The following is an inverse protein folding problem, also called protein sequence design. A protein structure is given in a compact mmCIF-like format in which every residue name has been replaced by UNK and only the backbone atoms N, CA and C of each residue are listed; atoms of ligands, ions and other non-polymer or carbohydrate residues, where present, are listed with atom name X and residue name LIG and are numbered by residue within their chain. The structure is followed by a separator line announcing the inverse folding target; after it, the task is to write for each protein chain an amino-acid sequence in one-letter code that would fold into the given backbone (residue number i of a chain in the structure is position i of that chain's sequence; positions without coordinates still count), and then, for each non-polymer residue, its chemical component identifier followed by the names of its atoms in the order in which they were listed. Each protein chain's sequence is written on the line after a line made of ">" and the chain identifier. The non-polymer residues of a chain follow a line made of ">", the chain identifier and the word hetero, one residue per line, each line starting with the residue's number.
data_IF_632503636151
#
_entry.id   IF_632503636151
#
_cell.length_a   1.000
_cell.length_b   1.000
_cell.length_c   1.000
_cell.angle_alpha   90.00
_cell.angle_beta   90.00
_cell.angle_gamma   90.00
#
_symmetry.space_group_name_H-M   'P 1'
#
loop_
_entity.id
_entity.type
_entity.pdbx_description
1 polymer ?
#
# COMPACT_ATOMS: atom_id res chain seq x y z
N UNK A 1 -60.38 -25.54 34.22
CA UNK A 1 -59.02 -26.79 33.84
C UNK A 1 -58.53 -26.07 32.41
N UNK A 2 -57.22 -25.34 32.29
CA UNK A 2 -56.71 -24.55 30.84
C UNK A 2 -55.38 -24.99 31.01
N UNK A 3 -54.92 -26.18 30.23
CA UNK A 3 -53.39 -26.29 29.95
C UNK A 3 -52.58 -25.05 29.05
N UNK A 4 -51.31 -24.43 30.02
CA UNK A 4 -50.24 -24.19 29.18
C UNK A 4 -49.45 -24.65 28.34
N UNK A 5 -49.59 -24.53 27.32
CA UNK A 5 -48.26 -25.24 26.57
C UNK A 5 -47.43 -24.48 26.33
N UNK A 6 -45.45 -24.76 27.21
CA UNK A 6 -44.70 -24.50 27.14
C UNK A 6 -43.90 -24.84 25.71
N UNK A 7 -43.87 -23.51 25.34
CA UNK A 7 -42.73 -23.49 23.81
C UNK A 7 -41.16 -23.53 24.21
N UNK A 8 -40.65 -24.86 23.64
CA UNK A 8 -39.19 -24.76 23.73
C UNK A 8 -38.48 -23.76 22.82
N UNK A 9 -37.92 -23.32 23.11
CA UNK A 9 -37.05 -22.35 21.99
C UNK A 9 -35.93 -23.60 21.56
N UNK A 10 -35.06 -23.52 20.56
CA UNK A 10 -34.21 -24.14 20.11
C UNK A 10 -32.53 -23.01 20.23
N UNK A 11 -32.40 -23.04 20.89
CA UNK A 11 -30.88 -22.73 21.62
C UNK A 11 -29.18 -23.71 21.29
N UNK A 12 -29.70 -24.51 20.62
CA UNK A 12 -28.61 -25.13 20.00
C UNK A 12 -27.92 -24.70 18.78
N UNK A 13 -27.95 -24.11 17.96
CA UNK A 13 -27.41 -23.77 16.54
C UNK A 13 -26.26 -22.86 16.49
N UNK A 14 -25.48 -21.70 17.68
CA UNK A 14 -24.83 -20.99 18.10
C UNK A 14 -23.54 -21.43 18.09
N UNK A 15 -23.86 -22.65 19.15
CA UNK A 15 -22.26 -23.37 19.63
C UNK A 15 -21.42 -23.84 18.98
N UNK A 16 -22.01 -24.77 17.32
CA UNK A 16 -21.34 -25.18 16.65
C UNK A 16 -20.48 -24.23 15.26
N UNK A 17 -20.61 -23.35 14.96
CA UNK A 17 -20.20 -22.59 14.37
C UNK A 17 -18.63 -22.05 15.04
N UNK A 18 -18.76 -21.49 16.19
CA UNK A 18 -17.34 -20.61 17.00
C UNK A 18 -16.59 -22.05 17.08
N UNK A 19 -16.93 -23.57 17.28
CA UNK A 19 -15.58 -24.40 17.56
C UNK A 19 -15.30 -25.06 16.48
N UNK A 20 -15.52 -24.75 14.92
CA UNK A 20 -14.89 -25.12 14.24
C UNK A 20 -14.32 -24.03 13.09
N UNK A 21 -14.42 -22.95 13.05
CA UNK A 21 -13.53 -21.47 13.12
C UNK A 21 -12.19 -21.42 13.77
N UNK A 22 -12.26 -21.62 14.97
CA UNK A 22 -11.04 -21.63 15.68
C UNK A 22 -10.14 -22.40 15.14
N UNK A 23 -10.13 -24.06 15.05
CA UNK A 23 -9.07 -24.86 14.78
C UNK A 23 -8.60 -24.67 13.28
N UNK A 24 -9.23 -23.99 12.57
CA UNK A 24 -9.33 -23.51 10.95
C UNK A 24 -7.91 -22.01 11.06
N UNK A 25 -8.43 -21.52 11.21
CA UNK A 25 -7.75 -20.18 11.67
C UNK A 25 -6.16 -20.63 12.09
N UNK A 26 -6.24 -21.51 13.05
CA UNK A 26 -5.10 -21.84 14.04
C UNK A 26 -4.10 -22.37 13.37
N UNK A 27 -4.93 -23.27 12.22
CA UNK A 27 -4.47 -24.29 11.09
C UNK A 27 -3.61 -23.69 10.15
N UNK A 28 -3.85 -22.27 9.85
CA UNK A 28 -3.82 -21.38 8.90
C UNK A 28 -2.61 -20.67 9.10
N UNK A 29 -2.85 -19.94 10.43
CA UNK A 29 -1.73 -19.39 11.40
C UNK A 29 -0.08 -20.16 11.40
N UNK A 30 -0.12 -21.51 11.78
CA UNK A 30 0.66 -22.25 11.95
C UNK A 30 1.24 -22.92 10.46
N UNK A 31 0.40 -22.82 9.04
CA UNK A 31 1.01 -22.70 8.17
C UNK A 31 2.35 -22.05 7.24
N UNK A 32 1.52 -20.52 7.78
CA UNK A 32 2.12 -19.56 7.60
C UNK A 32 3.94 -19.26 8.17
N UNK A 33 3.66 -19.42 9.25
CA UNK A 33 4.77 -19.80 10.37
C UNK A 33 5.66 -20.41 10.07
N UNK A 34 5.01 -22.06 9.62
CA UNK A 34 5.95 -23.10 8.91
C UNK A 34 7.05 -22.81 7.68
N UNK A 35 5.33 -21.97 7.15
CA UNK A 35 6.41 -21.17 5.22
C UNK A 35 7.64 -20.57 5.68
N UNK A 36 7.12 -19.33 6.83
CA UNK A 36 8.04 -18.23 7.42
C UNK A 36 9.47 -19.08 7.65
N UNK A 37 9.81 -19.65 8.64
CA UNK A 37 10.11 -21.06 9.32
C UNK A 37 11.40 -21.28 8.08
N UNK A 38 10.91 -22.27 6.89
CA UNK A 38 11.67 -22.41 5.71
C UNK A 38 12.18 -21.68 4.78
N UNK A 39 12.06 -20.59 4.98
CA UNK A 39 12.84 -18.99 4.18
C UNK A 39 14.25 -18.75 4.55
N UNK A 40 14.78 -18.53 3.79
CA UNK A 40 16.51 -18.00 3.96
C UNK A 40 16.18 -15.85 4.24
N UNK A 41 17.12 -15.93 4.84
CA UNK A 41 16.80 -14.28 5.42
C UNK A 41 16.56 -13.48 3.99
N UNK A 42 18.24 -14.16 2.65
CA UNK A 42 17.06 -13.28 1.60
C UNK A 42 16.02 -13.29 0.84
N UNK A 43 15.32 -14.38 1.08
CA UNK A 43 14.06 -14.53 0.60
C UNK A 43 12.97 -13.41 1.59
N UNK A 44 12.94 -13.75 3.26
CA UNK A 44 12.55 -12.69 3.72
C UNK A 44 12.47 -11.25 3.90
N UNK A 45 13.86 -11.01 3.76
CA UNK A 45 14.12 -9.35 2.86
C UNK A 45 13.66 -9.25 2.06
N UNK A 46 13.32 -9.82 0.79
CA UNK A 46 12.65 -10.21 -0.65
C UNK A 46 11.55 -9.51 -0.15
N UNK A 47 10.63 -10.23 0.60
CA UNK A 47 9.53 -10.56 0.80
C UNK A 47 9.37 -8.63 1.19
N UNK A 48 9.57 -8.10 2.06
CA UNK A 48 9.50 -6.36 2.27
C UNK A 48 9.87 -5.72 1.25
N UNK A 49 10.16 -5.47 -0.26
CA UNK A 49 10.21 -4.51 -1.07
C UNK A 49 9.62 -4.84 -2.14
N UNK A 50 8.83 -3.71 -2.55
CA UNK A 50 8.16 -3.79 -3.82
C UNK A 50 8.66 -2.68 -4.59
N UNK A 51 9.06 -2.66 -6.15
CA UNK A 51 10.27 -2.42 -6.86
C UNK A 51 9.66 -1.74 -8.56
N UNK A 52 9.74 -1.42 -9.21
CA UNK A 52 9.46 -1.24 -10.48
C UNK A 52 10.09 -2.65 -11.08
N UNK A 53 9.82 -3.08 -12.09
CA UNK A 53 9.88 -4.32 -12.78
C UNK A 53 11.48 -3.82 -13.46
N UNK A 54 11.97 -2.54 -13.97
CA UNK A 54 12.59 -1.77 -14.39
C UNK A 54 13.80 -1.84 -13.46
N UNK A 55 13.95 -1.88 -12.36
CA UNK A 55 15.11 -2.05 -11.19
C UNK A 55 15.57 -3.84 -11.27
N UNK A 56 15.21 -4.73 -12.33
CA UNK A 56 16.23 -5.71 -12.31
C UNK A 56 16.35 -6.12 -13.87
N UNK A 57 16.71 -5.16 -14.33
CA UNK A 57 17.00 -5.17 -16.03
C UNK A 57 18.54 -3.68 -15.64
N UNK A 58 19.63 -4.59 -16.13
CA UNK A 58 20.83 -3.75 -16.00
C UNK A 58 20.99 -2.63 -16.76
N UNK A 59 20.27 -2.12 -17.84
CA UNK A 59 20.37 -1.17 -18.81
C UNK A 59 19.59 -0.04 -18.23
N UNK A 60 18.62 -0.34 -17.06
CA UNK A 60 18.34 1.30 -16.44
C UNK A 60 19.31 1.39 -14.86
N UNK A 61 20.08 2.59 -14.87
CA UNK A 61 20.61 3.39 -13.60
C UNK A 61 19.33 3.82 -12.94
N UNK A 62 19.67 4.20 -11.99
CA UNK A 62 19.09 5.14 -10.97
C UNK A 62 18.25 6.19 -11.16
N UNK A 63 18.57 7.20 -12.75
CA UNK A 63 18.11 8.23 -13.55
C UNK A 63 16.97 7.83 -14.33
N UNK A 64 17.25 6.80 -15.34
CA UNK A 64 16.34 5.93 -16.21
C UNK A 64 15.19 5.05 -15.36
N UNK A 65 15.03 5.01 -14.02
CA UNK A 65 14.06 4.23 -13.48
C UNK A 65 12.97 5.24 -12.75
N UNK A 66 13.24 6.70 -12.73
CA UNK A 66 12.78 7.45 -12.32
C UNK A 66 12.02 8.51 -13.67
N UNK A 67 12.72 8.37 -14.83
CA UNK A 67 11.90 8.72 -15.66
C UNK A 67 10.99 7.94 -16.61
N UNK A 68 9.90 8.65 -16.50
CA UNK A 68 8.29 8.33 -17.14
C UNK A 68 8.20 8.47 -18.78
N UNK A 69 9.44 8.59 -19.32
CA UNK A 69 9.69 9.54 -20.19
C UNK A 69 9.79 8.11 -21.42
N UNK A 70 10.67 7.21 -20.97
CA UNK A 70 11.13 6.66 -21.53
C UNK A 70 10.09 5.33 -21.50
N UNK A 71 10.60 4.02 -22.54
CA UNK A 71 10.19 2.95 -22.41
C UNK A 71 10.13 1.74 -21.41
N UNK A 72 10.01 1.77 -20.53
CA UNK A 72 10.22 0.82 -19.38
C UNK A 72 10.30 -0.65 -19.34
N UNK A 73 10.84 -1.73 -18.51
CA UNK A 73 10.36 -2.97 -19.13
C UNK A 73 8.65 -3.33 -18.85
N UNK A 74 8.73 -4.39 -20.41
CA UNK A 74 7.29 -4.28 -20.29
C UNK A 74 6.71 -5.86 -20.89
N UNK A 75 7.70 -6.73 -20.20
CA UNK A 75 8.50 -8.56 -20.48
C UNK A 75 8.96 -8.99 -19.33
N UNK A 76 9.37 -9.98 -19.05
CA UNK A 76 10.12 -10.62 -18.19
C UNK A 76 11.02 -11.31 -18.95
N UNK A 77 12.10 -10.78 -18.95
CA UNK A 77 13.54 -11.38 -19.67
C UNK A 77 14.05 -12.43 -19.11
N UNK A 78 15.24 -13.50 -19.73
CA UNK A 78 16.00 -14.07 -18.85
C UNK A 78 16.81 -13.68 -18.13
N UNK A 79 17.04 -12.29 -18.35
CA UNK A 79 17.90 -11.49 -17.21
C UNK A 79 17.29 -10.87 -15.80
N UNK A 80 15.89 -10.55 -16.06
CA UNK A 80 15.33 -10.10 -14.94
C UNK A 80 14.89 -11.55 -14.15
N UNK A 81 14.98 -12.46 -14.68
CA UNK A 81 14.56 -13.91 -13.86
C UNK A 81 16.46 -14.10 -13.09
N UNK A 82 17.17 -13.77 -14.07
CA UNK A 82 18.59 -14.42 -13.44
C UNK A 82 18.99 -13.06 -12.14
N UNK A 83 18.72 -12.47 -12.57
CA UNK A 83 18.99 -10.84 -10.98
C UNK A 83 17.60 -11.20 -9.84
N UNK A 84 16.28 -11.75 -10.02
CA UNK A 84 15.51 -12.31 -9.35
C UNK A 84 15.58 -13.21 -8.49
N UNK A 85 16.40 -14.12 -8.84
CA UNK A 85 17.18 -14.79 -8.39
C UNK A 85 18.08 -14.82 -7.27
N UNK A 86 18.75 -13.61 -7.36
CA UNK A 86 19.40 -13.59 -6.58
C UNK A 86 18.94 -11.75 -5.79
N UNK A 87 18.46 -11.40 -5.96
CA UNK A 87 17.74 -10.29 -5.47
C UNK A 87 16.07 -10.63 -5.12
N UNK A 88 15.66 -11.17 -4.76
CA UNK A 88 13.57 -11.73 -4.76
C UNK A 88 13.02 -10.19 -4.44
N UNK A 89 12.05 -10.21 -4.86
CA UNK A 89 11.10 -8.76 -4.00
C UNK A 89 10.12 -9.84 -4.05
N UNK A 90 9.07 -9.10 -3.20
CA UNK A 90 7.29 -9.30 -2.30
C UNK A 90 6.84 -8.59 -3.12
N UNK A 91 7.14 -7.73 -4.57
CA UNK A 91 5.87 -7.52 -5.29
C UNK A 91 6.77 -6.12 -6.04
N UNK A 92 5.89 -5.70 -7.40
CA UNK A 92 6.35 -4.95 -8.33
C UNK A 92 5.01 -3.64 -8.20
N UNK A 93 5.90 -2.42 -8.75
CA UNK A 93 4.76 -0.94 -9.13
C UNK A 93 5.13 -0.83 -10.54
N UNK A 94 3.68 -0.76 -10.58
CA UNK A 94 4.12 -0.47 -12.64
C UNK A 94 3.55 0.50 -12.81
N UNK A 95 4.25 1.13 -13.83
CA UNK A 95 4.09 2.49 -13.95
C UNK A 95 3.40 2.57 -15.77
N UNK A 96 2.98 3.63 -16.26
CA UNK A 96 2.73 4.25 -17.30
C UNK A 96 3.68 3.70 -18.06
N UNK A 97 5.02 3.41 -17.90
CA UNK A 97 5.94 2.80 -18.93
C UNK A 97 6.27 1.75 -18.93
N UNK A 98 5.38 0.87 -18.28
CA UNK A 98 5.72 -0.82 -18.04
C UNK A 98 4.15 -0.74 -19.11
N UNK A 99 3.83 0.24 -19.55
CA UNK A 99 2.07 -0.55 -20.42
C UNK A 99 2.01 0.01 -21.62
N UNK A 100 2.29 -0.95 -22.88
CA UNK A 100 1.78 -1.07 -24.33
C UNK A 100 0.71 -0.83 -24.66
N UNK A 101 0.01 -1.88 -24.11
CA UNK A 101 -1.52 -2.60 -24.55
C UNK A 101 -2.34 -3.22 -23.68
N UNK A 102 -3.50 -3.22 -23.93
CA UNK A 102 -4.45 -4.13 -22.99
C UNK A 102 -3.75 -5.57 -23.24
N UNK A 103 -3.34 -6.34 -24.33
CA UNK A 103 -2.80 -7.57 -23.92
C UNK A 103 -1.27 -7.86 -23.47
N UNK A 104 -0.50 -7.12 -24.01
CA UNK A 104 0.66 -7.08 -23.32
C UNK A 104 0.75 -6.81 -21.71
N UNK A 105 0.05 -5.90 -21.42
CA UNK A 105 -0.27 -5.64 -19.90
C UNK A 105 -0.52 -7.01 -19.27
N UNK A 106 -1.42 -7.91 -19.65
CA UNK A 106 -2.22 -9.20 -19.08
C UNK A 106 -0.82 -10.08 -18.98
N UNK A 107 0.33 -10.50 -20.39
CA UNK A 107 0.68 -11.36 -20.30
C UNK A 107 1.73 -10.89 -19.53
N UNK A 108 2.30 -9.08 -19.41
CA UNK A 108 3.57 -8.97 -18.54
C UNK A 108 2.86 -9.36 -16.86
N UNK A 109 2.16 -8.59 -16.40
CA UNK A 109 1.20 -9.23 -15.07
C UNK A 109 1.18 -10.93 -14.82
N UNK A 110 0.62 -11.65 -15.67
CA UNK A 110 0.87 -13.18 -15.58
C UNK A 110 2.56 -13.43 -15.55
N UNK A 111 3.30 -13.02 -16.48
CA UNK A 111 4.58 -13.40 -15.92
C UNK A 111 5.36 -12.85 -14.96
N UNK A 112 4.86 -11.61 -14.41
CA UNK A 112 5.32 -11.70 -13.00
C UNK A 112 4.89 -12.84 -12.09
N UNK A 113 4.00 -12.59 -12.03
CA UNK A 113 3.06 -13.61 -11.24
C UNK A 113 3.81 -14.75 -10.95
N UNK A 114 4.06 -15.34 -11.71
CA UNK A 114 5.02 -16.65 -12.89
C UNK A 114 6.55 -16.69 -12.25
N UNK A 115 6.77 -15.66 -11.92
CA UNK A 115 9.08 -15.11 -11.60
C UNK A 115 9.08 -16.17 -10.43
N UNK A 116 8.10 -16.28 -9.43
CA UNK A 116 8.19 -17.17 -7.82
C UNK A 116 7.66 -17.56 -7.44
N UNK A 117 7.35 -18.95 -6.83
CA UNK A 117 6.44 -19.73 -5.81
C UNK A 117 5.52 -19.23 -4.85
N UNK A 118 6.65 -17.95 -4.28
CA UNK A 118 5.77 -16.63 -3.79
C UNK A 118 5.37 -15.88 -4.40
N UNK A 119 4.60 -15.70 -5.00
CA UNK A 119 4.12 -14.79 -6.20
C UNK A 119 3.96 -13.50 -5.90
N UNK A 120 4.94 -12.53 -6.75
CA UNK A 120 4.82 -11.20 -6.28
C UNK A 120 3.50 -10.27 -6.64
N UNK A 121 3.16 -9.31 -5.14
CA UNK A 121 2.14 -8.10 -5.35
C UNK A 121 2.21 -7.64 -6.80
N UNK A 122 1.35 -7.24 -7.30
CA UNK A 122 1.49 -5.96 -8.54
C UNK A 122 0.50 -5.05 -7.91
N UNK A 123 1.37 -3.63 -7.88
CA UNK A 123 0.48 -2.69 -7.63
C UNK A 123 0.99 -1.30 -8.55
N UNK A 124 -0.62 -0.60 -7.86
CA UNK A 124 -0.54 0.66 -9.54
C UNK A 124 -1.10 1.67 -8.92
N UNK A 125 -0.86 3.11 -9.79
CA UNK A 125 -1.86 4.29 -8.99
C UNK A 125 -2.59 4.21 -10.18
N UNK A 126 -3.97 3.87 -9.61
CA UNK A 126 -5.39 4.22 -10.45
C UNK A 126 -6.44 5.24 -9.25
N UNK A 127 -5.99 5.92 -8.95
CA UNK A 127 -7.16 7.07 -8.59
C UNK A 127 -7.92 7.87 -9.38
N UNK A 128 -7.91 8.34 -10.23
CA UNK A 128 -8.62 8.56 -11.36
C UNK A 128 -8.31 9.76 -11.43
N UNK A 129 -8.89 10.76 -11.97
CA UNK A 129 -8.24 12.35 -12.09
C UNK A 129 -7.00 11.98 -13.49
N UNK A 130 -5.55 12.82 -12.79
CA UNK A 130 -4.55 12.68 -13.27
C UNK A 130 -3.73 11.96 -13.32
N UNK A 131 -3.99 10.79 -12.02
CA UNK A 131 -3.41 9.65 -11.65
C UNK A 131 -4.00 8.66 -11.78
N UNK A 132 -3.91 8.22 -13.40
CA UNK A 132 -4.28 7.13 -13.80
C UNK A 132 -3.12 6.83 -14.34
N UNK A 133 -2.84 5.29 -14.33
CA UNK A 133 -1.81 4.79 -15.26
C UNK A 133 -2.45 4.11 -16.48
N UNK A 134 -3.49 3.24 -16.49
CA UNK A 134 -4.62 2.25 -17.35
C UNK A 134 -5.46 3.37 -18.00
N UNK A 135 -6.12 4.03 -17.25
CA UNK A 135 -7.48 4.83 -17.82
C UNK A 135 -6.94 6.20 -18.47
N UNK A 136 -5.74 6.54 -17.98
CA UNK A 136 -4.88 7.78 -19.35
C UNK A 136 -4.03 7.02 -19.92
N UNK A 137 -3.89 6.32 -20.10
CA UNK A 137 -2.93 5.79 -21.48
C UNK A 137 -3.32 5.99 -22.48
N UNK A 138 -2.20 6.03 -23.55
CA UNK A 138 -2.70 6.71 -24.69
C UNK A 138 -3.19 5.47 -25.66
N UNK A 139 -2.82 3.95 -25.35
CA UNK A 139 -3.35 2.84 -25.87
C UNK A 139 -4.88 2.49 -25.28
N UNK A 140 -6.10 2.07 -26.54
CA UNK A 140 -6.99 2.12 -26.01
C UNK A 140 -7.81 1.05 -25.41
N UNK A 141 -7.54 1.18 -23.90
CA UNK A 141 -7.77 0.25 -23.14
C UNK A 141 -9.09 0.07 -22.68
N UNK A 142 -10.20 1.10 -23.29
CA UNK A 142 -11.74 0.50 -23.36
C UNK A 142 -12.29 0.70 -21.94
N UNK A 143 -11.11 1.37 -21.07
CA UNK A 143 -11.70 1.67 -19.61
C UNK A 143 -12.62 2.81 -19.34
N UNK A 144 -13.41 3.33 -18.34
CA UNK A 144 -13.70 4.44 -18.01
C UNK A 144 -13.10 5.09 -17.14
N UNK A 145 -13.03 6.20 -17.58
CA UNK A 145 -12.06 7.51 -17.49
C UNK A 145 -12.82 8.27 -16.32
N UNK A 146 -12.48 8.08 -15.03
CA UNK A 146 -13.13 9.39 -14.14
C UNK A 146 -12.08 10.87 -14.03
N UNK A 147 -13.07 11.71 -13.40
CA UNK A 147 -12.92 12.90 -13.20
C UNK A 147 -12.07 13.01 -11.78
N UNK A 148 -10.89 14.15 -11.51
CA UNK A 148 -10.32 14.01 -9.89
C UNK A 148 -11.59 13.72 -8.94
N UNK A 149 -11.10 13.30 -8.20
CA UNK A 149 -12.01 12.87 -6.86
C UNK A 149 -12.79 13.99 -6.01
N UNK A 150 -11.98 15.29 -5.88
CA UNK A 150 -12.68 16.33 -5.51
C UNK A 150 -14.06 17.08 -6.27
N UNK A 151 -13.74 16.25 -7.55
CA UNK A 151 -15.17 16.56 -8.65
C UNK A 151 -16.02 15.65 -7.87
N UNK A 152 -16.02 13.98 -7.97
CA UNK A 152 -16.93 13.29 -7.46
C UNK A 152 -17.43 14.02 -6.25
N UNK A 153 -16.55 14.22 -5.32
CA UNK A 153 -16.75 14.31 -3.55
C UNK A 153 -17.69 15.91 -4.03
N UNK A 154 -17.52 16.86 -4.98
CA UNK A 154 -19.01 17.92 -4.96
C UNK A 154 -20.03 17.50 -5.41
N UNK A 155 -20.11 16.05 -6.00
CA UNK A 155 -21.65 15.76 -6.28
C UNK A 155 -22.44 15.31 -4.87
N UNK A 156 -21.70 15.26 -3.63
CA UNK A 156 -22.18 14.79 -2.56
C UNK A 156 -22.65 13.71 -1.99
N UNK A 157 -22.42 12.82 -2.91
CA UNK A 157 -22.92 11.43 -2.84
C UNK A 157 -22.20 10.41 -2.99
N UNK A 158 -21.74 10.08 -1.89
CA UNK A 158 -21.01 8.67 -1.66
C UNK A 158 -20.74 7.50 -2.14
N UNK A 159 -21.94 7.61 -2.90
CA UNK A 159 -22.48 6.02 -3.73
C UNK A 159 -21.09 5.95 -4.79
N UNK A 160 -20.91 7.16 -5.58
CA UNK A 160 -20.40 7.52 -6.19
C UNK A 160 -18.90 6.94 -6.48
N UNK A 161 -18.31 7.39 -5.34
CA UNK A 161 -16.96 6.75 -5.35
C UNK A 161 -16.62 5.68 -4.95
N UNK A 162 -17.85 4.77 -4.63
CA UNK A 162 -18.48 3.19 -4.55
C UNK A 162 -17.97 2.65 -6.21
N UNK A 163 -18.61 3.63 -6.72
CA UNK A 163 -18.96 3.23 -8.41
C UNK A 163 -17.36 3.60 -8.62
N UNK A 164 -16.33 4.57 -8.65
CA UNK A 164 -15.32 4.55 -8.93
C UNK A 164 -14.06 3.44 -8.42
N UNK A 165 -14.34 3.31 -6.92
CA UNK A 165 -13.51 2.18 -6.46
C UNK A 165 -14.05 0.54 -7.38
N UNK A 166 -14.85 0.68 -7.33
CA UNK A 166 -15.65 -0.78 -7.85
C UNK A 166 -15.39 -1.22 -9.54
N UNK A 167 -15.57 0.00 -10.38
CA UNK A 167 -15.12 -0.10 -11.52
C UNK A 167 -13.78 -0.17 -12.19
N UNK A 168 -13.19 0.95 -11.00
CA UNK A 168 -11.28 0.75 -11.32
C UNK A 168 -11.16 -0.54 -10.89
N UNK A 169 -11.59 -1.25 -9.93
CA UNK A 169 -11.09 -2.71 -9.22
C UNK A 169 -11.29 -3.87 -10.63
N UNK A 170 -12.43 -3.71 -11.00
CA UNK A 170 -13.24 -4.39 -12.15
C UNK A 170 -12.22 -4.73 -13.35
N UNK A 171 -11.68 -3.72 -13.85
CA UNK A 171 -10.60 -3.74 -14.43
C UNK A 171 -8.88 -3.86 -14.20
N UNK A 172 -8.44 -3.34 -13.19
CA UNK A 172 -7.25 -3.95 -12.43
C UNK A 172 -7.39 -5.65 -12.21
N UNK A 173 -8.23 -6.00 -11.68
CA UNK A 173 -8.21 -7.28 -11.62
C UNK A 173 -8.07 -7.86 -13.11
N UNK A 174 -8.80 -7.74 -13.92
CA UNK A 174 -9.13 -8.31 -15.69
C UNK A 174 -7.46 -7.93 -16.35
N UNK A 175 -6.91 -7.31 -15.33
CA UNK A 175 -5.10 -7.12 -15.77
C UNK A 175 -4.46 -7.39 -14.94
N UNK A 176 -4.77 -8.18 -14.00
CA UNK A 176 -4.01 -9.02 -12.89
C UNK A 176 -3.24 -8.32 -11.75
N UNK A 177 -3.78 -7.16 -11.87
CA UNK A 177 -3.45 -6.04 -10.64
C UNK A 177 -3.78 -6.22 -9.05
N UNK A 178 -3.02 -6.53 -8.15
CA UNK A 178 -3.47 -6.45 -6.94
C UNK A 178 -3.73 -5.74 -5.97
N UNK A 179 -2.56 -4.63 -6.11
CA UNK A 179 -3.14 -3.47 -5.29
C UNK A 179 -3.28 -2.29 -6.15
N UNK A 180 -4.41 -1.14 -5.72
CA UNK A 180 -4.28 0.19 -6.40
C UNK A 180 -4.15 1.15 -4.54
N UNK A 181 -3.04 1.92 -5.43
CA UNK A 181 -2.53 2.97 -4.67
C UNK A 181 -3.34 4.13 -4.16
N UNK A 182 -4.84 3.69 -4.12
CA UNK A 182 -5.56 4.44 -3.90
C UNK A 182 -6.78 3.75 -2.44
N UNK A 183 -7.59 4.86 -2.32
CA UNK A 183 -7.79 6.25 -2.02
C UNK A 183 -7.19 7.22 -1.49
N UNK A 184 -6.93 8.41 -2.42
CA UNK A 184 -6.35 9.25 -1.49
C UNK A 184 -6.94 9.78 0.49
N UNK A 185 -6.80 9.81 1.05
CA UNK A 185 -7.06 9.57 2.04
C UNK A 185 -6.94 11.42 2.43
N UNK A 186 -5.87 12.06 1.96
CA UNK A 186 -5.71 13.52 2.78
C UNK A 186 -6.69 14.36 2.76
N UNK A 187 -6.73 15.06 3.61
CA UNK A 187 -7.88 16.34 3.55
C UNK A 187 -7.36 17.76 2.97
N UNK A 188 -7.60 18.32 2.02
CA UNK A 188 -6.87 19.14 1.40
C UNK A 188 -7.58 20.32 1.88
N UNK A 189 -6.91 20.75 3.34
CA UNK A 189 -6.82 22.07 3.66
C UNK A 189 -6.09 23.08 3.22
N UNK A 190 -5.34 23.04 2.65
CA UNK A 190 -4.84 23.79 2.05
C UNK A 190 -4.64 23.96 0.55
N UNK A 191 -5.56 25.01 0.33
CA UNK A 191 -5.96 25.45 -1.16
C UNK A 191 -4.56 25.62 -2.58
N UNK A 192 -3.51 25.63 -1.87
CA UNK A 192 -2.16 26.04 -2.25
C UNK A 192 -1.22 24.74 -2.22
N UNK A 193 -1.73 23.68 -1.96
CA UNK A 193 -0.98 22.59 -2.11
C UNK A 193 -0.56 22.10 -2.95
N UNK A 194 0.21 21.87 -3.60
CA UNK A 194 0.49 21.75 -5.69
C UNK A 194 0.60 19.84 -5.54
N UNK A 195 0.65 19.13 -4.06
CA UNK A 195 0.80 17.96 -4.59
C UNK A 195 -0.48 16.74 -4.62
N UNK A 196 -1.25 17.46 -3.92
CA UNK A 196 -2.75 16.56 -3.47
C UNK A 196 -3.87 17.60 -3.96
N UNK A 197 -4.29 18.54 -4.26
CA UNK A 197 -5.23 19.52 -4.72
C UNK A 197 -6.78 18.70 -5.09
N UNK A 198 -7.06 18.83 -6.15
CA UNK A 198 -8.08 18.29 -6.46
C UNK A 198 -8.40 16.34 -6.49
N UNK A 199 -7.13 15.59 -5.93
CA UNK A 199 -6.71 14.58 -5.56
C UNK A 199 -7.57 13.73 -4.42
N UNK A 200 -7.69 14.87 -3.77
CA UNK A 200 -8.43 14.90 -2.42
C UNK A 200 -9.72 15.08 -2.78
N UNK A 201 -10.36 14.11 -2.07
CA UNK A 201 -12.04 14.19 -1.26
C UNK A 201 -12.90 15.85 -1.14
N UNK A 202 -11.76 16.74 -1.03
CA UNK A 202 -12.16 18.04 -0.69
C UNK A 202 -11.04 18.49 0.75
N UNK A 203 -11.79 19.29 1.45
CA UNK A 203 -11.65 20.10 2.45
C UNK A 203 -12.34 19.90 3.77
N UNK A 204 -13.27 19.11 3.68
CA UNK A 204 -14.51 18.54 4.38
C UNK A 204 -13.76 17.15 4.88
N UNK A 205 -13.53 16.77 6.13
CA UNK A 205 -13.15 15.51 6.57
C UNK A 205 -13.93 14.54 6.40
N UNK A 206 -15.58 14.95 7.33
CA UNK A 206 -16.38 14.11 7.08
C UNK A 206 -16.84 13.57 5.81
N UNK A 207 -16.96 14.58 4.65
CA UNK A 207 -17.08 13.84 3.46
C UNK A 207 -16.40 13.38 2.47
N UNK A 208 -14.91 13.51 3.02
CA UNK A 208 -13.59 12.73 2.78
C UNK A 208 -13.88 11.20 3.03
N UNK A 209 -13.80 11.04 4.64
CA UNK A 209 -14.45 9.97 5.35
C UNK A 209 -15.49 9.21 4.42
N UNK A 210 -16.33 9.56 4.23
CA UNK A 210 -17.46 8.69 3.55
C UNK A 210 -16.80 8.12 2.00
N UNK A 211 -16.45 9.21 1.65
CA UNK A 211 -16.16 8.88 0.35
C UNK A 211 -14.60 7.42 0.19
N UNK A 212 -14.04 7.95 0.99
CA UNK A 212 -12.46 7.15 1.00
C UNK A 212 -12.82 5.70 1.45
N UNK A 213 -14.31 5.70 2.97
CA UNK A 213 -14.80 4.26 3.35
C UNK A 213 -15.36 3.98 2.07
N UNK A 214 -16.18 4.29 0.72
CA UNK A 214 -16.66 3.85 -0.04
C UNK A 214 -16.35 3.34 -1.27
N UNK A 215 -14.63 4.39 -1.52
CA UNK A 215 -13.66 3.72 -2.46
C UNK A 215 -13.06 2.41 -2.22
N UNK A 216 -12.48 2.42 -0.69
CA UNK A 216 -12.09 0.81 -0.05
C UNK A 216 -13.36 -0.15 -0.21
N UNK A 217 -14.44 -0.38 -0.40
CA UNK A 217 -15.45 -1.34 -0.65
C UNK A 217 -15.47 -1.44 -1.70
N UNK A 218 -15.68 -0.39 -2.82
CA UNK A 218 -15.90 -0.73 -4.20
C UNK A 218 -14.52 -1.70 -4.93
N UNK A 219 -13.29 -1.41 -4.30
CA UNK A 219 -12.39 -1.87 -4.69
C UNK A 219 -12.21 -3.57 -4.36
N UNK A 220 -12.56 -3.45 -2.86
CA UNK A 220 -12.61 -4.84 -2.16
C UNK A 220 -13.75 -5.76 -3.06
N UNK A 221 -15.08 -5.46 -3.43
CA UNK A 221 -16.09 -5.90 -3.70
C UNK A 221 -15.41 -6.21 -5.18
N UNK A 222 -14.30 -5.85 -5.97
CA UNK A 222 -14.12 -6.34 -7.23
C UNK A 222 -12.75 -7.26 -6.71
N UNK A 223 -12.25 -7.41 -5.82
CA UNK A 223 -10.70 -8.15 -5.66
C UNK A 223 -9.63 -7.93 -5.63
N UNK A 224 -9.66 -6.37 -5.61
CA UNK A 224 -8.69 -5.39 -5.32
C UNK A 224 -7.95 -5.11 -4.15
N UNK A 225 -6.55 -4.73 -3.30
CA UNK A 225 -6.66 -4.81 -2.37
C UNK A 225 -6.33 -2.60 -2.41
N UNK A 226 -6.86 -2.57 -1.31
CA UNK A 226 -6.71 -0.93 -1.08
C UNK A 226 -5.99 -0.01 -0.39
N UNK A 227 -5.04 0.95 -0.67
CA UNK A 227 -4.30 1.37 0.04
C UNK A 227 -4.14 3.04 0.17
N UNK A 228 -4.83 3.31 1.40
CA UNK A 228 -5.28 4.53 1.70
C UNK A 228 -3.48 5.54 1.73
N UNK A 229 -4.08 6.71 1.32
CA UNK A 229 -2.28 7.64 1.18
C UNK A 229 -3.01 9.20 1.49
N UNK A 230 -1.92 9.99 2.01
CA UNK A 230 -0.85 9.85 2.57
C UNK A 230 -0.60 9.59 4.04
N UNK A 231 -0.30 8.87 4.50
CA UNK A 231 -0.34 9.22 6.28
C UNK A 231 0.51 9.64 6.63
N UNK A 232 0.17 10.95 7.69
CA UNK A 232 -0.59 11.36 8.47
C UNK A 232 -1.55 12.25 7.96
N UNK A 233 -0.87 12.50 6.74
CA UNK A 233 -1.97 13.33 5.97
C UNK A 233 -0.96 14.60 5.41
N UNK A 234 -1.24 14.53 3.82
CA UNK A 234 -0.16 15.67 3.23
C UNK A 234 -1.19 16.91 2.76
N UNK A 235 -2.62 17.01 3.11
CA UNK A 235 -2.91 17.99 2.38
C UNK A 235 -3.12 19.49 2.83
N UNK A 236 -3.01 19.44 4.17
CA UNK A 236 -2.25 20.76 4.96
C UNK A 236 -1.02 21.34 4.30
N UNK A 237 -0.01 20.55 3.61
CA UNK A 237 1.44 21.09 3.08
C UNK A 237 1.61 22.15 2.22
N UNK A 238 2.25 22.84 2.31
CA UNK A 238 2.88 23.58 1.24
C UNK A 238 4.08 23.69 0.37
N UNK A 239 4.91 22.46 0.38
CA UNK A 239 5.57 21.99 -0.22
C UNK A 239 5.59 20.69 -1.10
N UNK A 240 6.20 20.49 -2.02
CA UNK A 240 6.14 18.99 -2.73
C UNK A 240 6.95 18.53 -2.69
N UNK A 241 7.06 17.31 -1.54
CA UNK A 241 7.97 16.21 -1.22
C UNK A 241 9.04 15.63 -1.98
N UNK A 242 8.32 15.57 -3.76
CA UNK A 242 9.01 15.58 -4.98
C UNK A 242 10.32 16.52 -4.84
N UNK A 243 10.32 17.74 -4.29
CA UNK A 243 11.65 18.57 -3.95
C UNK A 243 12.15 19.24 -3.15
N UNK A 244 11.53 18.46 -1.89
CA UNK A 244 12.50 18.58 -0.63
C UNK A 244 11.42 18.49 0.46
N UNK A 245 11.55 18.67 1.58
CA UNK A 245 10.62 18.36 3.04
C UNK A 245 9.65 19.32 2.86
N UNK A 246 8.28 18.72 3.12
CA UNK A 246 7.13 19.63 3.51
C UNK A 246 6.84 19.10 5.00
N UNK A 247 6.42 19.82 5.67
CA UNK A 247 5.98 20.04 7.38
C UNK A 247 4.65 19.92 6.99
N UNK A 248 3.72 19.41 8.02
CA UNK A 248 2.93 19.84 8.53
C UNK A 248 2.86 20.37 10.45
N UNK A 249 2.67 21.54 10.83
CA UNK A 249 2.79 22.13 11.88
C UNK A 249 2.19 22.11 13.00
N UNK A 250 1.19 20.87 12.67
CA UNK A 250 -0.04 20.49 13.58
C UNK A 250 0.42 19.44 14.87
N UNK A 251 -0.40 19.67 15.45
CA UNK A 251 -0.10 18.68 16.89
C UNK A 251 -1.23 17.52 16.93
N UNK A 252 -0.85 16.19 17.06
CA UNK A 252 -1.34 14.68 17.28
C UNK A 252 -3.12 15.47 17.95
N UNK A 253 -3.48 15.75 18.36
CA UNK A 253 -5.06 16.30 18.30
C UNK A 253 -5.68 16.93 17.62
N UNK A 254 -5.08 18.32 16.54
CA UNK A 254 -5.09 18.62 15.54
C UNK A 254 -5.25 17.84 14.31
N UNK A 255 -4.42 16.81 14.18
CA UNK A 255 -4.55 16.06 13.41
C UNK A 255 -5.62 14.79 13.30
N UNK A 256 -5.91 14.43 14.65
CA UNK A 256 -6.99 13.45 14.93
C UNK A 256 -8.11 14.15 14.32
N UNK A 257 -8.38 15.49 14.85
CA UNK A 257 -9.45 16.01 14.55
C UNK A 257 -9.98 16.63 12.92
N UNK A 258 -9.17 16.23 12.36
CA UNK A 258 -8.87 16.60 10.87
C UNK A 258 -8.82 15.14 10.06
N UNK A 259 -7.63 15.47 10.20
CA UNK A 259 -6.45 14.24 8.75
C UNK A 259 -6.96 12.71 9.07
N UNK A 260 -7.24 12.23 10.41
CA UNK A 260 -7.44 11.17 11.00
C UNK A 260 -8.67 10.56 11.03
N UNK A 261 -9.49 11.26 10.47
CA UNK A 261 -10.83 11.29 10.49
C UNK A 261 -11.27 10.15 9.33
N UNK A 262 -10.96 10.51 7.93
CA UNK A 262 -10.95 9.72 6.61
C UNK A 262 -10.11 8.59 6.47
N UNK A 263 -8.46 8.73 7.49
CA UNK A 263 -7.65 7.31 7.85
C UNK A 263 -8.71 6.44 8.58
N UNK A 264 -9.44 6.88 9.69
CA UNK A 264 -9.96 5.41 10.23
C UNK A 264 -11.12 5.14 9.83
N UNK A 265 -11.98 5.92 9.01
CA UNK A 265 -12.84 5.59 8.20
C UNK A 265 -12.47 4.37 7.22
N UNK A 266 -11.32 4.80 6.20
CA UNK A 266 -10.53 3.69 5.58
C UNK A 266 -10.07 2.24 6.31
N UNK A 267 -9.49 2.48 7.59
CA UNK A 267 -9.16 1.22 8.08
C UNK A 267 -10.55 0.50 8.84
N UNK A 268 -11.64 1.42 9.42
CA UNK A 268 -12.80 1.00 9.57
C UNK A 268 -13.99 0.15 8.76
N UNK A 269 -13.34 0.68 7.54
CA UNK A 269 -13.83 -0.04 6.31
C UNK A 269 -13.30 -1.50 5.48
N UNK A 270 -12.37 -1.44 6.22
CA UNK A 270 -11.36 -2.94 6.09
C UNK A 270 -9.76 -2.75 4.99
N UNK A 271 -9.65 -1.01 4.71
CA UNK A 271 -8.09 -1.11 4.06
C UNK A 271 -6.97 -1.92 4.28
N UNK A 272 -6.22 -2.38 3.59
CA UNK A 272 -5.05 -3.61 3.46
C UNK A 272 -4.12 -2.74 3.82
N UNK A 273 -3.83 -1.62 2.91
CA UNK A 273 -2.82 -1.11 3.05
C UNK A 273 -2.77 0.72 3.29
N UNK A 274 -1.74 0.83 4.62
CA UNK A 274 -2.04 2.01 4.54
C UNK A 274 -0.84 2.86 4.15
N UNK A 275 -0.34 3.73 2.84
CA UNK A 275 0.90 4.56 2.66
C UNK A 275 1.33 5.47 3.53
N UNK A 276 2.80 5.67 3.95
CA UNK A 276 3.34 6.77 4.75
C UNK A 276 3.67 7.85 3.69
N UNK A 277 3.64 8.96 4.05
CA UNK A 277 3.95 10.10 3.75
C UNK A 277 5.33 10.47 3.86
N UNK A 278 6.07 11.23 3.07
CA UNK A 278 7.58 11.95 3.46
C UNK A 278 7.23 13.24 3.98
N UNK A 279 6.36 13.17 5.03
CA UNK A 279 6.40 14.85 5.51
C UNK A 279 6.94 14.62 7.24
N UNK A 280 7.48 15.87 7.72
CA UNK A 280 7.51 15.66 8.98
C UNK A 280 6.73 16.28 9.73
N UNK A 281 6.37 16.20 10.71
CA UNK A 281 5.49 16.20 12.41
C UNK A 281 5.90 16.76 13.66
N UNK A 282 6.89 17.88 13.56
CA UNK A 282 7.49 18.26 14.98
C UNK A 282 7.06 18.18 16.08
N UNK A 283 5.49 18.36 16.33
CA UNK A 283 4.67 18.97 16.90
C UNK A 283 4.25 17.74 18.04
N UNK A 284 4.47 16.51 16.64
CA UNK A 284 4.02 14.68 17.20
C UNK A 284 5.17 14.38 17.74
N UNK A 285 6.91 14.07 16.75
CA UNK A 285 7.31 13.33 16.83
C UNK A 285 8.37 14.20 17.40
N UNK A 286 8.45 15.46 17.69
CA UNK A 286 9.81 15.96 18.87
C UNK A 286 11.10 16.23 17.75
N UNK A 287 10.99 15.73 16.41
CA UNK A 287 11.90 16.00 15.15
C UNK A 287 11.01 15.91 14.02
N UNK A 288 12.77 16.74 13.08
CA UNK A 288 12.03 16.87 11.48
C UNK A 288 12.19 15.68 10.58
N UNK A 289 12.41 14.27 11.53
CA UNK A 289 11.98 12.80 10.70
C UNK A 289 10.66 13.05 10.14
N UNK A 290 10.79 12.53 8.54
CA UNK A 290 9.62 12.00 7.87
C UNK A 290 8.90 11.23 8.48
N UNK A 291 7.69 11.61 8.24
CA UNK A 291 6.46 10.28 8.92
C UNK A 291 7.12 8.94 8.94
N UNK A 292 7.34 8.47 7.72
CA UNK A 292 7.81 7.02 6.83
C UNK A 292 8.86 6.74 7.70
N UNK A 293 9.77 7.36 8.66
CA UNK A 293 11.17 6.83 9.44
C UNK A 293 10.34 7.08 11.06
N UNK A 294 8.95 7.17 11.46
CA UNK A 294 8.51 7.56 12.61
C UNK A 294 8.33 6.99 13.40
N UNK A 295 8.80 6.08 14.95
CA UNK A 295 8.12 4.77 15.03
C UNK A 295 6.99 5.96 16.07
N UNK A 296 7.47 7.11 16.38
CA UNK A 296 5.86 7.53 16.90
C UNK A 296 4.65 7.86 15.95
N UNK A 297 4.54 8.02 14.57
CA UNK A 297 3.39 8.13 14.06
C UNK A 297 2.95 6.63 13.67
N UNK A 298 3.94 5.84 13.34
CA UNK A 298 3.59 4.46 13.00
C UNK A 298 3.29 3.62 13.71
N UNK A 299 4.02 3.25 14.91
CA UNK A 299 4.06 2.28 15.87
C UNK A 299 3.50 2.70 17.06
N UNK A 300 3.16 3.81 17.57
CA UNK A 300 2.52 4.42 18.88
C UNK A 300 1.04 5.00 18.33
N UNK A 301 1.14 5.80 17.07
CA UNK A 301 -0.33 5.76 16.63
C UNK A 301 -0.94 5.44 15.44
N UNK A 302 -0.64 5.13 14.41
CA UNK A 302 -1.00 4.00 13.70
C UNK A 302 -1.38 2.47 14.18
N UNK A 303 -0.62 2.07 14.61
CA UNK A 303 -0.66 0.60 15.18
C UNK A 303 -1.57 0.53 16.40
N UNK A 304 -1.04 1.37 17.54
CA UNK A 304 -1.23 1.39 19.05
C UNK A 304 -2.36 1.97 19.18
N UNK A 305 -2.51 3.62 18.72
CA UNK A 305 -3.53 4.55 19.19
C UNK A 305 -4.66 3.97 18.05
N UNK A 306 -4.35 3.55 16.95
CA UNK A 306 -5.51 3.81 15.81
C UNK A 306 -6.22 2.40 15.31
N UNK A 307 -5.00 1.39 15.69
CA UNK A 307 -5.75 -0.31 15.90
C UNK A 307 -5.47 -0.86 14.66
N UNK A 308 -4.37 -0.29 13.75
CA UNK A 308 -3.98 -0.88 12.41
C UNK A 308 -3.56 -2.29 12.14
N UNK A 309 -3.95 -3.05 12.20
CA UNK A 309 -3.45 -4.40 11.73
C UNK A 309 -2.95 -4.69 10.53
N UNK A 310 -3.73 -4.30 9.56
CA UNK A 310 -2.73 -4.39 7.79
C UNK A 310 -1.74 -3.79 7.44
N UNK A 311 -0.83 -4.18 6.31
CA UNK A 311 0.05 -3.93 5.52
C UNK A 311 0.59 -1.96 6.03
N UNK A 312 1.33 -1.83 6.37
CA UNK A 312 2.45 -0.19 6.47
C UNK A 312 3.29 -0.21 5.12
N UNK A 313 2.73 0.53 4.17
CA UNK A 313 4.26 0.68 2.84
C UNK A 313 4.62 2.55 2.59
N UNK A 314 5.54 2.56 2.57
CA UNK A 314 5.94 3.51 2.31
C UNK A 314 5.79 4.34 1.21
N UNK A 315 5.64 5.64 0.84
CA UNK A 315 6.07 6.09 -0.48
C UNK A 315 7.08 6.00 -0.86
N UNK A 316 7.02 6.29 -2.05
CA UNK A 316 8.39 6.24 -3.16
C UNK A 316 9.58 6.56 -2.48
N UNK A 317 10.70 5.85 -2.12
CA UNK A 317 11.75 5.98 -1.25
C UNK A 317 13.26 6.87 -2.16
N UNK A 318 12.74 6.82 -3.59
CA UNK A 318 13.49 7.29 -4.77
C UNK A 318 13.02 8.61 -4.65
N UNK A 319 11.79 9.27 -3.93
CA UNK A 319 11.63 10.98 -3.89
C UNK A 319 12.72 11.38 -3.24
N UNK A 320 12.85 12.68 -3.86
CA UNK A 320 14.12 13.62 -3.44
C UNK A 320 14.10 14.32 -1.66
N UNK A 321 12.88 13.73 -1.14
CA UNK A 321 12.92 13.93 0.14
C UNK A 321 13.41 13.11 1.19
N UNK A 322 14.19 12.39 0.70
CA UNK A 322 14.33 10.53 0.74
C UNK A 322 15.67 10.63 0.75
N UNK A 323 15.93 10.64 -0.54
CA UNK A 323 17.37 10.61 -1.83
C UNK A 323 17.88 11.29 -1.55
N UNK A 324 18.16 12.48 -0.89
CA UNK A 324 18.89 13.36 -1.01
C UNK A 324 19.62 13.71 0.43
N UNK A 325 19.25 12.72 1.56
CA UNK A 325 19.65 12.93 2.50
C UNK A 325 20.09 11.76 3.40
N UNK A 326 19.42 10.57 3.07
CA UNK A 326 19.61 8.76 3.16
C UNK A 326 20.30 8.50 1.85
N UNK A 327 21.54 7.44 2.24
CA UNK A 327 22.00 5.95 1.49
C UNK A 327 19.79 5.27 0.98
N UNK A 328 19.87 4.42 0.53
CA UNK A 328 18.44 3.38 0.16
C UNK A 328 18.80 2.32 1.63
N UNK A 329 19.85 2.06 1.61
CA UNK A 329 20.19 1.05 3.02
C UNK A 329 19.52 1.91 3.86
N UNK A 330 20.39 3.25 4.63
CA UNK A 330 19.93 4.30 5.86
C UNK A 330 18.55 4.33 5.75
N UNK A 331 17.88 4.57 4.55
CA UNK A 331 16.15 4.79 4.76
C UNK A 331 15.61 3.91 5.09
N UNK A 332 15.99 2.57 4.29
CA UNK A 332 15.06 0.90 4.36
C UNK A 332 15.00 1.15 5.82
N UNK A 333 16.20 0.60 6.54
CA UNK A 333 16.57 0.21 7.96
C UNK A 333 16.02 1.13 8.80
N UNK A 334 16.15 3.04 8.79
CA UNK A 334 15.08 3.61 9.44
C UNK A 334 13.86 3.37 9.45
N UNK A 335 13.02 3.02 8.21
CA UNK A 335 11.85 2.65 7.72
C UNK A 335 11.30 1.75 8.27
N UNK A 336 12.49 0.58 8.46
CA UNK A 336 11.85 -1.09 9.48
C UNK A 336 11.76 -0.92 10.72
N UNK A 337 13.02 0.29 11.35
CA UNK A 337 13.10 -0.04 12.88
C UNK A 337 11.41 1.07 13.20
N UNK A 338 10.88 1.73 12.31
CA UNK A 338 9.93 2.80 12.03
C UNK A 338 8.29 1.60 12.42
N UNK A 339 8.70 0.53 12.36
CA UNK A 339 7.49 0.07 11.85
C UNK A 339 6.86 -0.49 10.58
N UNK A 340 7.43 0.14 9.46
CA UNK A 340 7.11 -0.07 7.83
C UNK A 340 6.99 -1.76 7.37
N UNK A 341 6.03 -2.25 6.57
CA UNK A 341 6.58 -3.43 6.15
C UNK A 341 6.70 -3.61 4.95
N UNK A 342 6.48 -2.95 4.11
CA UNK A 342 6.72 -2.71 2.70
C UNK A 342 7.58 -1.45 2.12
N UNK A 343 8.74 -1.53 1.63
CA UNK A 343 9.78 -0.29 1.10
C UNK A 343 9.69 -0.09 -0.20
N UNK A 344 8.56 0.50 -0.77
CA UNK A 344 8.53 0.99 -1.82
C UNK A 344 9.38 1.57 -2.74
N UNK A 345 10.33 1.34 -3.99
CA UNK A 345 10.76 1.80 -4.95
C UNK A 345 12.61 2.34 -4.02
N UNK A 346 13.07 1.74 -3.36
CA UNK A 346 14.13 2.53 -2.98
C UNK A 346 14.83 3.18 -4.14
N UNK A 347 16.15 4.01 -4.24
CA UNK A 347 16.66 4.89 -5.19
C UNK A 347 17.55 3.68 -6.33
N UNK A 348 18.42 3.27 -4.87
CA UNK A 348 19.11 2.05 -5.10
C UNK A 348 18.36 0.64 -4.74
N UNK A 349 17.59 -0.25 -5.40
CA UNK A 349 17.47 -1.68 -5.10
C UNK A 349 18.50 -2.12 -4.09
N UNK A 350 19.01 -2.13 -5.00
CA UNK A 350 20.16 -3.76 -4.64
C UNK A 350 21.46 -2.98 -3.28
N UNK A 351 21.61 -1.92 -3.07
CA UNK A 351 22.14 -1.49 -2.00
C UNK A 351 21.36 -1.31 -0.85
N UNK A 352 20.15 -1.23 -1.37
CA UNK A 352 18.98 -1.48 -0.45
C UNK A 352 19.21 -2.68 0.90
N UNK A 353 18.75 -3.72 -0.43
CA UNK A 353 18.64 -5.13 0.15
C UNK A 353 19.96 -5.36 0.82
N UNK A 354 21.12 -5.07 0.32
CA UNK A 354 22.16 -6.16 0.73
C UNK A 354 22.57 -5.01 2.23
N UNK A 355 22.10 -4.11 2.26
CA UNK A 355 22.04 -3.39 3.66
C UNK A 355 21.21 -3.50 4.38
N UNK A 356 19.90 -4.06 3.79
CA UNK A 356 19.07 -4.81 4.71
C UNK A 356 19.47 -6.03 5.65
N UNK A 357 19.84 -7.09 4.63
CA UNK A 357 20.88 -8.45 4.83
C UNK A 357 21.75 -8.10 5.75
N UNK A 358 22.90 -7.37 5.58
CA UNK A 358 24.16 -7.15 6.36
C UNK A 358 23.52 -6.61 7.96
N UNK A 359 22.94 -5.16 7.52
CA UNK A 359 22.10 -4.97 9.19
C UNK A 359 22.04 -6.26 10.03
N UNK A 360 21.20 -7.44 9.32
CA UNK A 360 20.49 -8.29 10.25
C UNK A 360 21.59 -8.80 10.63
N UNK A 361 22.29 -9.36 9.62
CA UNK A 361 23.88 -10.05 10.10
C UNK A 361 24.90 -9.81 10.97
N UNK A 362 24.85 -8.24 11.35
CA UNK A 362 25.62 -7.68 12.20
C UNK A 362 24.90 -7.50 13.53
N UNK A 363 23.73 -8.03 13.46
CA UNK A 363 22.90 -7.66 15.04
C UNK A 363 22.14 -6.49 14.70
N UNK A 364 22.13 -5.43 14.26
CA UNK A 364 22.00 -3.90 14.02
C UNK A 364 20.29 -4.18 13.62
N UNK A 365 19.38 -4.78 13.45
CA UNK A 365 18.05 -5.32 13.07
C UNK A 365 18.16 -6.32 13.52
N UNK A 366 17.17 -6.64 14.34
CA UNK A 366 16.70 -8.29 14.67
C UNK A 366 15.89 -8.60 13.90
N UNK A 367 16.10 -10.06 13.49
CA UNK A 367 15.83 -10.71 12.35
C UNK A 367 14.28 -11.04 12.61
N UNK A 368 13.80 -11.11 13.76
CA UNK A 368 12.65 -10.86 14.68
C UNK A 368 11.72 -9.90 14.03
N UNK A 369 12.19 -8.72 14.00
CA UNK A 369 11.38 -7.40 13.38
C UNK A 369 10.78 -7.72 11.66
N UNK A 370 12.58 -8.48 10.79
CA UNK A 370 12.32 -9.14 9.37
C UNK A 370 10.50 -9.75 9.34
N UNK A 371 10.51 -10.82 10.35
CA UNK A 371 9.76 -12.10 10.43
C UNK A 371 8.07 -11.66 10.71
N UNK A 372 8.42 -10.43 11.88
CA UNK A 372 6.79 -9.71 12.16
C UNK A 372 6.13 -9.20 10.85
N UNK A 373 6.99 -8.80 9.99
CA UNK A 373 6.62 -7.98 8.60
C UNK A 373 6.43 -9.12 7.35
N UNK A 374 7.30 -10.05 7.37
CA UNK A 374 7.10 -11.29 6.88
C UNK A 374 6.09 -11.72 6.57
N UNK A 375 5.37 -12.23 8.29
CA UNK A 375 4.28 -12.55 8.82
C UNK A 375 2.81 -12.05 8.31
N UNK A 376 3.05 -10.97 8.11
CA UNK A 376 1.85 -9.91 7.64
C UNK A 376 1.94 -10.07 6.29
N UNK A 377 2.97 -10.34 5.15
CA UNK A 377 2.32 -10.16 4.04
C UNK A 377 2.43 -11.51 3.58
N UNK A 378 2.69 -12.44 4.17
CA UNK A 378 2.37 -13.90 3.85
C UNK A 378 1.23 -13.80 4.12
N UNK A 379 0.44 -13.69 5.03
CA UNK A 379 -1.10 -13.65 5.73
C UNK A 379 -1.56 -12.98 4.74
N UNK A 380 -1.23 -11.77 4.06
CA UNK A 380 -2.08 -10.78 3.17
C UNK A 380 -1.92 -11.44 1.85
N UNK A 381 -0.87 -12.17 1.95
CA UNK A 381 -0.86 -12.62 -0.18
C UNK A 381 -1.64 -14.48 0.43
N UNK A 382 -1.89 -14.99 1.34
CA UNK A 382 -2.44 -16.34 1.31
C UNK A 382 -4.11 -15.44 1.70
N UNK A 383 -4.71 -14.74 1.96
CA UNK A 383 -6.05 -14.10 2.10
C UNK A 383 -6.32 -13.71 0.67
N UNK A 384 -5.96 -13.53 0.16
CA UNK A 384 -6.18 -12.92 -1.56
C UNK A 384 -6.43 -14.14 -2.17
N UNK A 385 -5.27 -15.00 -2.37
CA UNK A 385 -5.47 -16.43 -3.43
C UNK A 385 -6.55 -17.40 -2.54
N UNK A 386 -6.84 -17.07 -1.36
CA UNK A 386 -8.29 -18.07 -1.06
C UNK A 386 -9.45 -17.18 -1.32
N UNK A 387 -9.65 -16.34 -2.23
CA UNK A 387 -10.71 -15.56 -2.37
C UNK A 387 -10.82 -15.33 -4.32
#
# INVERSE_FOLDING_TARGET
>A
MKHFGFLRRPTAALLSLGMLILPAAQAEEDAIIRQMKGMSLREKVGQLFMIRPDALEGRFGPAELEDNSIVGTTKVSDEMRAVYAQYPCGGFALFRKNILSPSQLRAFAEKLHAISDLTPLLGIDEEGGRIARIANHSAPFGVKKFPPMGEIAAQGDPSLAYEVGKTIGEYLTAYGIDIDFAPVADVNTNPRNPVIGDRAFGSDPVLAAQMVAQVVRGLHDSGVASCIKHFPGHGDTATDTHTGYAETGKTWEMLRDCEMIPFRAGIEAGTDLVMTAHISAPQVTGTDEPATMSAVLLTEKLRGEMGYEGLIITDALSMGAIREKYTSSEACLACLNAGVDILLMPYDYFEAFDGVVRAVEDGLLPESRIDESVYRILRFKQERQGM
#
